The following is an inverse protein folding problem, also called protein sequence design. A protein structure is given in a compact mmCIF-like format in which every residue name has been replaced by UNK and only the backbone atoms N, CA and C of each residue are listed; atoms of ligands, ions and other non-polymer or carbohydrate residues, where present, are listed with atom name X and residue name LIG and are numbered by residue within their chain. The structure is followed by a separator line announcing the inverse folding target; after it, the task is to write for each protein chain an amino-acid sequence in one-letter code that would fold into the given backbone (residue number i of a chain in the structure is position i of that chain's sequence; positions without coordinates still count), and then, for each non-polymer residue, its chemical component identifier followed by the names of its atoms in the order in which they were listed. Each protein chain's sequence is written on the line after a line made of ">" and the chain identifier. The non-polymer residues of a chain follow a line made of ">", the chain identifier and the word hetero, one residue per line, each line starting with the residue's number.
data_IF_150577216183
#
_entry.id   IF_150577216183
#
_cell.length_a   1.000
_cell.length_b   1.000
_cell.length_c   1.000
_cell.angle_alpha   90.00
_cell.angle_beta   90.00
_cell.angle_gamma   90.00
#
_symmetry.space_group_name_H-M   'P 1'
#
loop_
_entity.id
_entity.type
_entity.pdbx_description
1 polymer ?
#
# COMPACT_ATOMS: atom_id res chain seq x y z
N UNK A 1 15.37 1.13 -23.55
CA UNK A 1 14.60 -0.44 -22.81
C UNK A 1 14.65 -0.54 -21.43
N UNK A 2 13.75 -0.68 -20.92
CA UNK A 2 13.65 -1.30 -19.15
C UNK A 2 14.67 -2.16 -18.78
N UNK A 3 15.32 -1.74 -18.13
CA UNK A 3 15.81 -2.97 -17.32
C UNK A 3 15.31 -4.03 -16.27
N UNK A 4 15.94 -4.96 -16.15
CA UNK A 4 15.41 -5.91 -15.44
C UNK A 4 15.51 -5.18 -14.09
N UNK A 5 16.32 -4.91 -13.78
CA UNK A 5 15.50 -4.08 -11.98
C UNK A 5 14.65 -3.71 -12.30
N UNK A 6 14.47 -2.29 -13.27
CA UNK A 6 13.49 -1.17 -13.31
C UNK A 6 11.90 -2.08 -13.54
N UNK A 7 12.00 -3.58 -13.89
CA UNK A 7 10.78 -3.97 -14.18
C UNK A 7 10.41 -4.81 -12.48
N UNK A 8 11.30 -5.20 -11.65
CA UNK A 8 11.51 -6.20 -10.61
C UNK A 8 10.56 -5.21 -9.86
N UNK A 9 11.11 -3.60 -9.74
CA UNK A 9 10.56 -2.69 -9.05
C UNK A 9 9.38 -2.40 -9.05
N UNK A 10 8.83 -1.86 -10.47
CA UNK A 10 7.29 -2.01 -10.96
C UNK A 10 6.84 -3.02 -10.31
N UNK A 11 7.07 -4.39 -10.61
CA UNK A 11 6.38 -5.40 -10.30
C UNK A 11 5.97 -5.71 -8.93
N UNK A 12 7.05 -5.68 -7.61
CA UNK A 12 6.94 -5.52 -6.48
C UNK A 12 6.06 -3.97 -5.76
N UNK A 13 6.58 -2.65 -6.54
CA UNK A 13 5.15 -1.76 -6.20
C UNK A 13 3.82 -2.10 -6.27
N UNK A 14 3.52 -2.75 -7.41
CA UNK A 14 2.11 -3.81 -7.65
C UNK A 14 1.63 -4.09 -7.03
N UNK A 15 2.18 -5.30 -6.22
CA UNK A 15 1.96 -6.20 -5.76
C UNK A 15 1.65 -5.48 -4.15
N UNK A 16 2.67 -4.58 -3.35
CA UNK A 16 2.52 -3.86 -2.69
C UNK A 16 1.65 -3.11 -2.52
N UNK A 17 0.96 -2.64 -3.92
CA UNK A 17 -0.20 -1.84 -3.91
C UNK A 17 -1.06 -2.10 -3.53
N UNK A 18 -1.02 -3.51 -4.12
CA UNK A 18 -2.46 -4.58 -3.62
C UNK A 18 -2.42 -4.95 -2.34
N UNK A 19 -1.73 -5.13 -1.78
CA UNK A 19 -1.86 -5.66 -0.42
C UNK A 19 -1.84 -4.40 0.58
N UNK A 20 -1.77 -3.02 0.05
CA UNK A 20 -2.31 -2.17 0.66
C UNK A 20 -3.75 -1.66 0.52
N UNK A 21 -4.66 -2.24 -0.40
CA UNK A 21 -5.97 -1.93 -0.90
C UNK A 21 -6.26 -3.05 -0.07
N UNK A 22 -6.18 -4.75 0.53
CA UNK A 22 -6.30 -5.66 1.23
C UNK A 22 -6.21 -5.23 2.62
N UNK A 23 -5.37 -4.68 3.07
CA UNK A 23 -5.05 -4.61 4.70
C UNK A 23 -6.09 -3.13 4.54
N UNK A 24 -5.89 -2.08 4.25
CA UNK A 24 -6.45 -0.97 4.53
C UNK A 24 -8.08 -0.87 4.43
N UNK A 25 -8.06 -1.48 3.29
CA UNK A 25 -10.14 -1.74 3.42
C UNK A 25 -10.77 -1.83 5.22
N UNK A 26 -9.63 -3.36 5.33
CA UNK A 26 -10.15 -3.69 6.98
C UNK A 26 -10.48 -2.50 7.75
N UNK A 27 -8.83 -2.11 8.01
CA UNK A 27 -9.26 -1.21 8.47
C UNK A 27 -10.06 0.28 8.51
N UNK A 28 -10.48 0.55 7.16
CA UNK A 28 -11.24 1.75 6.94
C UNK A 28 -13.24 1.35 7.16
N UNK A 29 -12.92 0.05 6.85
CA UNK A 29 -14.64 -0.17 6.70
C UNK A 29 -14.87 -1.04 7.57
N UNK A 30 -14.00 -1.72 8.30
CA UNK A 30 -14.25 -2.86 9.91
C UNK A 30 -15.46 -2.55 10.35
N UNK A 31 -15.41 -1.39 10.67
CA UNK A 31 -16.36 -0.65 11.46
C UNK A 31 -17.71 -0.30 11.20
N UNK A 32 -17.53 0.65 10.00
CA UNK A 32 -19.05 0.59 8.99
C UNK A 32 -19.67 -0.62 8.90
N UNK A 33 -19.09 -1.67 8.58
CA UNK A 33 -19.26 -2.75 8.38
C UNK A 33 -19.59 -3.46 9.52
N UNK A 34 -19.06 -3.87 10.45
CA UNK A 34 -19.87 -4.37 11.71
C UNK A 34 -20.40 -3.57 12.64
N UNK A 35 -21.10 -2.46 11.92
CA UNK A 35 -22.08 -1.82 12.77
C UNK A 35 -23.40 -1.92 11.94
N UNK A 36 -23.27 -2.32 11.10
CA UNK A 36 -24.32 -2.70 10.09
C UNK A 36 -24.51 -1.52 8.82
N UNK A 37 -23.89 -0.26 9.13
CA UNK A 37 -24.01 0.84 8.25
C UNK A 37 -23.78 1.16 6.93
N UNK A 38 -23.09 0.14 6.34
CA UNK A 38 -22.50 -0.65 5.24
C UNK A 38 -22.42 -2.10 5.12
N UNK A 39 -22.99 -2.67 4.11
CA UNK A 39 -23.04 -4.12 3.26
C UNK A 39 -21.15 -4.32 2.61
N UNK A 40 -21.11 -5.49 2.68
CA UNK A 40 -19.55 -5.50 2.23
C UNK A 40 -19.23 -5.17 1.08
N UNK A 41 -20.02 -5.17 -0.31
CA UNK A 41 -19.45 -5.20 -1.64
C UNK A 41 -19.45 -3.60 -2.00
N UNK A 42 -20.57 -2.57 -1.30
CA UNK A 42 -21.08 -1.06 -1.48
C UNK A 42 -19.39 -1.03 -0.62
N UNK A 43 -18.86 -1.57 0.46
CA UNK A 43 -17.98 -0.99 1.66
C UNK A 43 -16.60 -0.77 0.47
N UNK A 44 -16.34 -2.38 -0.09
CA UNK A 44 -15.21 -2.55 -0.91
C UNK A 44 -15.00 -1.46 -2.01
N UNK A 45 -16.30 -1.37 -2.82
CA UNK A 45 -16.32 -0.21 -3.56
C UNK A 45 -16.33 1.39 -3.56
N UNK A 46 -16.88 1.59 -1.86
CA UNK A 46 -16.15 3.09 -1.90
C UNK A 46 -15.41 3.04 -1.47
N UNK A 47 -14.33 1.35 -0.72
CA UNK A 47 -12.88 2.14 -0.31
C UNK A 47 -11.80 2.38 -1.80
N UNK A 48 -12.19 1.80 -2.65
CA UNK A 48 -11.44 1.24 -3.64
C UNK A 48 -11.29 2.81 -4.81
N UNK A 49 -12.47 3.19 -4.57
CA UNK A 49 -13.01 4.77 -5.42
C UNK A 49 -12.18 6.20 -4.58
N UNK A 50 -12.56 6.01 -3.83
CA UNK A 50 -11.51 6.94 -2.24
C UNK A 50 -10.53 6.76 -2.43
N UNK A 51 -9.63 5.41 -2.52
CA UNK A 51 -8.48 5.64 -2.35
C UNK A 51 -8.30 5.38 -3.05
N UNK A 52 -8.57 5.92 -4.43
CA UNK A 52 -7.78 5.66 -6.07
C UNK A 52 -8.15 7.66 -6.14
N UNK A 53 -8.80 8.24 -5.86
CA UNK A 53 -8.49 9.71 -5.41
C UNK A 53 -8.20 10.19 -4.97
N UNK A 54 -7.52 9.72 -3.32
CA UNK A 54 -6.88 10.62 -2.34
C UNK A 54 -5.25 9.83 -3.21
N UNK A 55 -4.99 8.62 -3.73
CA UNK A 55 -3.52 8.76 -4.11
C UNK A 55 -3.60 9.84 -5.65
N UNK A 56 -4.63 9.74 -6.29
CA UNK A 56 -4.26 10.94 -7.79
C UNK A 56 -4.55 12.28 -7.06
N UNK A 57 -4.76 12.73 -5.98
CA UNK A 57 -5.25 14.10 -5.86
C UNK A 57 -3.98 14.79 -4.71
N UNK A 58 -3.57 13.59 -3.98
CA UNK A 58 -3.07 13.84 -2.39
C UNK A 58 -2.26 13.55 -1.50
N UNK A 59 -1.79 12.29 -2.35
CA UNK A 59 -0.72 11.18 -1.66
C UNK A 59 0.68 12.18 -2.58
N UNK A 60 0.75 13.04 -3.34
CA UNK A 60 2.06 13.54 -4.11
C UNK A 60 3.41 14.15 -2.50
N UNK A 61 2.85 14.88 -1.47
CA UNK A 61 3.60 15.32 -0.29
C UNK A 61 3.98 13.51 0.22
N UNK A 62 3.54 13.24 0.67
CA UNK A 62 4.17 11.96 1.31
C UNK A 62 4.72 10.83 0.36
N UNK A 63 4.92 10.58 -0.99
CA UNK A 63 5.64 10.19 -1.98
C UNK A 63 6.93 10.95 -1.83
N UNK A 64 6.96 12.17 -1.90
CA UNK A 64 8.04 12.72 -1.69
C UNK A 64 9.19 12.29 -0.37
N UNK A 65 7.94 12.58 0.47
CA UNK A 65 8.81 12.26 2.05
C UNK A 65 9.13 10.59 2.12
N UNK A 66 8.52 9.73 1.92
CA UNK A 66 8.77 8.59 1.61
C UNK A 66 10.27 7.83 0.85
N UNK A 67 9.79 8.72 -0.31
CA UNK A 67 10.62 8.35 -1.86
C UNK A 67 11.85 8.90 -0.99
N UNK A 68 12.31 10.31 -0.70
CA UNK A 68 13.36 11.12 -0.12
C UNK A 68 13.30 11.77 0.68
N UNK A 69 12.77 11.76 1.99
CA UNK A 69 12.83 12.84 3.35
C UNK A 69 12.90 11.51 4.53
N UNK A 70 13.43 10.02 3.95
CA UNK A 70 13.52 8.96 5.41
C UNK A 70 14.86 8.82 5.47
N UNK A 71 15.96 8.67 4.46
CA UNK A 71 16.86 8.41 4.05
C UNK A 71 17.74 9.65 3.67
N UNK A 72 19.04 9.89 4.36
CA UNK A 72 20.38 11.01 3.78
C UNK A 72 20.76 10.77 2.47
N UNK A 73 20.69 9.46 1.89
CA UNK A 73 21.31 9.32 0.75
C UNK A 73 20.42 8.82 0.06
N UNK A 74 20.26 8.67 -1.13
CA UNK A 74 19.29 8.23 -2.14
C UNK A 74 19.74 6.36 -2.34
N UNK A 75 18.81 5.82 -1.99
CA UNK A 75 18.80 4.39 -1.65
C UNK A 75 19.45 3.49 -3.38
N UNK A 76 20.15 3.11 -3.56
CA UNK A 76 20.34 2.14 -5.06
C UNK A 76 19.14 1.12 -5.12
N UNK A 77 18.95 0.84 -6.37
CA UNK A 77 18.09 0.29 -6.26
C UNK A 77 17.85 -0.96 -6.21
N UNK A 78 18.94 -1.80 -5.75
CA UNK A 78 18.55 -3.01 -4.88
C UNK A 78 18.29 -2.77 -3.54
N UNK A 79 18.32 -1.60 -3.05
CA UNK A 79 17.69 -1.06 -1.73
C UNK A 79 16.23 -0.51 -1.79
N UNK A 80 15.78 0.00 -2.97
CA UNK A 80 14.40 0.61 -2.78
C UNK A 80 13.67 -0.85 -3.39
N UNK A 81 13.79 -2.22 -4.22
CA UNK A 81 13.28 -3.03 -4.25
C UNK A 81 13.03 -3.89 -2.75
N UNK A 82 14.30 -3.99 -2.26
CA UNK A 82 14.32 -4.73 -0.65
C UNK A 82 13.31 -3.86 0.05
N UNK A 83 13.49 -2.77 0.28
CA UNK A 83 12.22 -2.02 0.92
C UNK A 83 11.00 -2.23 0.63
N UNK A 84 10.71 -2.16 -0.45
CA UNK A 84 8.96 -2.47 -0.92
C UNK A 84 8.91 -3.87 -0.76
N UNK A 85 9.73 -4.52 -1.16
CA UNK A 85 9.38 -6.41 -0.66
C UNK A 85 9.35 -6.75 0.82
N UNK A 86 10.10 -6.09 1.35
CA UNK A 86 9.81 -6.43 3.12
C UNK A 86 8.68 -5.92 3.41
N UNK A 87 7.96 -4.70 2.99
CA UNK A 87 6.82 -3.65 3.32
C UNK A 87 5.64 -5.24 2.85
N UNK A 88 5.73 -5.47 1.60
CA UNK A 88 4.64 -6.58 0.78
C UNK A 88 4.60 -7.55 1.46
N UNK A 89 5.59 -8.49 2.19
CA UNK A 89 5.62 -9.37 2.74
C UNK A 89 5.16 -9.73 4.17
N UNK A 90 5.63 -8.77 5.16
CA UNK A 90 4.99 -8.38 6.23
C UNK A 90 3.44 -7.92 6.25
N UNK A 91 3.22 -6.54 5.08
CA UNK A 91 1.76 -6.28 5.04
C UNK A 91 0.93 -7.68 4.80
N UNK A 92 1.57 -8.56 3.75
CA UNK A 92 0.30 -9.57 3.27
C UNK A 92 0.33 -10.70 4.47
N UNK A 93 1.15 -10.90 5.11
CA UNK A 93 1.59 -11.57 6.39
C UNK A 93 0.67 -11.49 7.21
N UNK A 94 0.66 -10.05 7.59
CA UNK A 94 -0.06 -9.24 8.90
C UNK A 94 -1.65 -9.51 8.19
N UNK A 95 -2.15 -9.05 6.98
CA UNK A 95 -3.28 -9.50 6.63
C UNK A 95 -3.98 -10.79 6.50
N UNK A 96 -3.30 -11.78 6.11
CA UNK A 96 -3.51 -13.11 6.50
C UNK A 96 -3.90 -13.49 7.92
N UNK A 97 -3.04 -13.08 8.38
CA UNK A 97 -3.20 -13.24 10.03
C UNK A 97 -4.38 -12.25 10.50
N UNK A 98 -4.94 -11.38 10.50
CA UNK A 98 -5.85 -11.10 10.60
C UNK A 98 -5.31 -9.69 11.52
N UNK A 99 -4.16 -9.54 11.30
CA UNK A 99 -3.61 -8.12 12.48
C UNK A 99 -3.42 -6.92 11.63
N UNK A 100 -3.79 -6.01 12.29
CA UNK A 100 -4.06 -4.65 11.69
C UNK A 100 -2.62 -3.68 12.48
N UNK A 101 -2.23 -3.65 11.53
CA UNK A 101 -1.01 -2.99 11.85
C UNK A 101 -0.17 -1.29 10.48
N UNK A 102 0.64 -0.42 11.31
CA UNK A 102 1.02 0.14 10.11
C UNK A 102 1.99 -0.47 9.33
N UNK A 103 1.86 0.41 7.60
CA UNK A 103 2.51 -0.77 6.72
C UNK A 103 3.78 0.24 6.21
N UNK A 104 4.21 1.14 7.23
CA UNK A 104 5.53 1.84 7.08
C UNK A 104 5.70 2.45 8.66
#
# INVERSE_FOLDING_TARGET
>A
MISISTFSLAAIAFAFAWSMGAHYTGACMGMPYASGSIRLRPALLLMALMTLLGASFLSRGVLEQVGHGIVTDQLGMIGAITVIAVAFLLTTLFTQLRIPTSTI
#
